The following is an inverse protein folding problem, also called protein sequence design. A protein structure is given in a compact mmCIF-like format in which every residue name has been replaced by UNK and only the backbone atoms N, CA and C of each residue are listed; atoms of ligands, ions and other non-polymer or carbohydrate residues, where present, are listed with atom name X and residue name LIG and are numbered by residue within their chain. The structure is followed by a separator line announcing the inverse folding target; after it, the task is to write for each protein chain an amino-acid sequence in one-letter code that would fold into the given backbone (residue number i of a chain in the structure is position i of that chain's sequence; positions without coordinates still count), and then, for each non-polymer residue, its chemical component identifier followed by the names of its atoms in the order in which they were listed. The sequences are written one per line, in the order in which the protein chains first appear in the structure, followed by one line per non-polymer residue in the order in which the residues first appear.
data_IF_662917691920
#
_entry.id   IF_662917691920
#
_cell.length_a   1.000
_cell.length_b   1.000
_cell.length_c   1.000
_cell.angle_alpha   90.00
_cell.angle_beta   90.00
_cell.angle_gamma   90.00
#
_symmetry.space_group_name_H-M   'P 1'
#
loop_
_entity.id
_entity.type
_entity.pdbx_description
1 polymer ?
#
# COMPACT_ATOMS: atom_id res chain seq x y z
N UNK A 1 28.34 77.50 5.60
CA UNK A 1 28.95 75.93 4.87
C UNK A 1 27.75 74.86 5.16
N UNK A 2 27.43 74.81 3.60
CA UNK A 2 25.82 74.08 3.47
C UNK A 2 26.38 72.59 3.18
N UNK A 3 26.53 71.45 3.12
CA UNK A 3 26.54 70.10 3.08
C UNK A 3 25.52 69.70 1.93
N UNK A 4 26.01 69.34 1.01
CA UNK A 4 25.61 68.68 0.07
C UNK A 4 25.71 66.97 0.43
N UNK A 5 24.43 66.23 0.25
CA UNK A 5 24.16 64.54 0.21
C UNK A 5 24.00 64.36 -1.26
N UNK A 6 25.40 63.51 -1.84
CA UNK A 6 25.03 62.93 -2.90
C UNK A 6 24.02 61.51 -2.17
N UNK A 7 22.72 61.08 -3.07
CA UNK A 7 22.71 59.85 -2.60
C UNK A 7 22.36 59.00 -3.86
N UNK A 8 23.11 58.20 -3.86
CA UNK A 8 23.12 56.18 -4.59
C UNK A 8 22.13 55.80 -4.99
N UNK A 9 21.38 55.77 -6.20
CA UNK A 9 20.10 54.65 -6.05
C UNK A 9 20.84 53.81 -6.93
N UNK A 10 20.86 52.17 -6.31
CA UNK A 10 21.56 51.56 -7.01
C UNK A 10 20.13 50.36 -7.73
N UNK A 11 20.05 50.90 -9.11
CA UNK A 11 19.29 49.50 -10.01
C UNK A 11 19.29 48.55 -9.77
N UNK A 12 18.61 47.87 -9.04
CA UNK A 12 18.85 45.84 -8.99
C UNK A 12 18.11 45.67 -10.53
N UNK A 13 18.74 45.56 -11.26
CA UNK A 13 18.53 44.69 -12.28
C UNK A 13 17.73 43.37 -11.99
N UNK A 14 16.36 43.05 -12.24
CA UNK A 14 16.14 41.54 -12.09
C UNK A 14 16.43 40.89 -13.45
N UNK A 15 17.46 40.12 -13.08
CA UNK A 15 17.79 38.97 -14.89
C UNK A 15 16.46 37.85 -14.00
N UNK A 16 15.44 37.81 -15.05
CA UNK A 16 14.63 36.85 -14.99
C UNK A 16 14.74 35.50 -15.76
N UNK A 17 15.69 34.57 -14.74
CA UNK A 17 16.18 33.74 -15.28
C UNK A 17 15.09 32.76 -15.69
N UNK A 18 15.01 32.69 -16.74
CA UNK A 18 13.60 31.38 -17.30
C UNK A 18 14.07 29.88 -17.30
N UNK A 19 13.67 29.67 -15.90
CA UNK A 19 14.42 28.07 -15.65
C UNK A 19 13.22 26.99 -16.82
N UNK A 20 13.86 26.12 -17.41
CA UNK A 20 13.25 25.37 -18.13
C UNK A 20 12.20 24.63 -17.54
N UNK A 21 10.91 24.90 -18.32
CA UNK A 21 9.59 24.45 -17.08
C UNK A 21 9.81 22.72 -17.91
N UNK A 22 9.96 22.10 -16.91
CA UNK A 22 9.76 20.36 -17.12
C UNK A 22 8.36 20.18 -17.49
N UNK A 23 8.02 19.84 -18.60
CA UNK A 23 6.93 18.90 -19.12
C UNK A 23 7.51 18.01 -18.39
N UNK A 24 6.49 17.76 -17.62
CA UNK A 24 5.93 16.27 -16.67
C UNK A 24 5.30 15.73 -17.95
N UNK A 25 5.62 14.82 -18.36
CA UNK A 25 4.72 13.43 -19.44
C UNK A 25 3.44 13.69 -18.84
N UNK A 26 2.29 13.54 -19.65
CA UNK A 26 0.82 13.56 -18.87
C UNK A 26 0.84 11.84 -18.28
N UNK A 27 0.79 12.14 -17.11
CA UNK A 27 0.67 11.10 -16.61
C UNK A 27 -0.89 11.02 -16.52
N UNK A 28 -1.62 9.80 -17.05
CA UNK A 28 -3.25 9.69 -16.70
C UNK A 28 -4.08 10.26 -15.50
N UNK A 29 -5.00 11.74 -15.95
CA UNK A 29 -5.28 12.21 -14.95
C UNK A 29 -6.54 11.18 -14.26
N UNK A 30 -6.35 10.51 -13.43
CA UNK A 30 -6.62 9.52 -12.95
C UNK A 30 -7.84 11.01 -11.89
N UNK A 31 -9.09 10.04 -11.93
CA UNK A 31 -10.16 10.73 -10.81
C UNK A 31 -10.08 10.04 -9.72
N UNK A 32 -10.18 10.77 -8.55
CA UNK A 32 -10.54 9.73 -7.26
C UNK A 32 -11.61 9.44 -7.21
N UNK A 33 -12.30 8.12 -7.38
CA UNK A 33 -13.56 7.55 -7.33
C UNK A 33 -13.40 6.57 -5.41
N UNK A 34 -13.04 6.18 -4.86
CA UNK A 34 -12.64 6.04 -3.42
C UNK A 34 -11.65 6.46 -2.56
N UNK A 35 -11.87 6.48 -1.28
CA UNK A 35 -10.46 6.32 -0.27
C UNK A 35 -10.79 6.60 1.07
N UNK A 36 -10.34 6.00 1.72
CA UNK A 36 -10.43 5.63 3.41
C UNK A 36 -8.97 6.45 3.73
N UNK A 37 -9.38 7.52 4.92
CA UNK A 37 -8.33 8.32 5.06
C UNK A 37 -7.92 8.07 6.51
N UNK A 38 -8.89 7.31 6.87
CA UNK A 38 -8.83 6.50 8.25
C UNK A 38 -8.71 7.83 9.30
N UNK A 39 -9.49 8.86 9.32
CA UNK A 39 -9.67 9.96 9.90
C UNK A 39 -10.64 10.04 11.28
N UNK A 40 -11.80 9.02 11.06
CA UNK A 40 -12.29 8.33 12.12
C UNK A 40 -11.50 8.12 13.81
N UNK A 41 -12.76 7.52 14.58
CA UNK A 41 -11.96 7.38 15.46
C UNK A 41 -12.06 5.41 15.36
N UNK A 42 -12.27 5.05 14.90
CA UNK A 42 -12.52 3.64 14.47
C UNK A 42 -12.22 2.84 12.70
N UNK A 43 -12.21 1.52 12.76
CA UNK A 43 -12.24 1.44 11.45
C UNK A 43 -13.81 1.45 11.01
N UNK A 44 -13.91 1.76 9.68
CA UNK A 44 -15.61 2.52 9.15
C UNK A 44 -15.62 0.84 8.25
N UNK A 45 -16.88 0.54 9.24
CA UNK A 45 -17.43 -0.83 8.46
C UNK A 45 -18.35 -0.72 7.36
N UNK A 46 -18.38 -0.01 6.35
CA UNK A 46 -19.12 0.90 5.27
C UNK A 46 -17.90 0.17 4.16
N UNK A 47 -16.53 0.22 4.93
CA UNK A 47 -15.28 0.27 4.01
C UNK A 47 -15.04 -1.45 4.01
N UNK A 48 -14.76 -1.92 5.85
CA UNK A 48 -14.05 -2.57 5.48
C UNK A 48 -14.54 -3.95 6.73
N UNK A 49 -14.07 -5.01 6.71
CA UNK A 49 -14.60 -6.92 7.14
C UNK A 49 -13.19 -6.40 7.75
N UNK A 50 -13.04 -7.06 8.96
CA UNK A 50 -11.92 -7.78 9.75
C UNK A 50 -12.14 -9.30 9.41
N UNK A 51 -11.59 -10.10 9.22
CA UNK A 51 -11.32 -11.72 8.97
C UNK A 51 -10.67 -12.08 10.35
N UNK A 52 -11.38 -13.25 10.71
CA UNK A 52 -11.10 -13.60 12.04
C UNK A 52 -10.52 -15.71 11.92
N UNK A 53 -9.80 -15.77 12.58
CA UNK A 53 -8.93 -16.82 13.12
C UNK A 53 -7.54 -17.52 12.02
N UNK A 54 -7.82 -18.58 12.18
CA UNK A 54 -6.44 -19.17 11.55
C UNK A 54 -6.66 -19.76 9.35
N UNK A 55 -7.64 -18.98 9.25
CA UNK A 55 -8.13 -19.66 8.53
C UNK A 55 -8.37 -20.83 7.92
N UNK A 56 -8.12 -21.96 6.25
CA UNK A 56 -7.72 -23.04 6.43
C UNK A 56 -6.09 -23.66 6.24
N UNK A 57 -5.38 -24.37 6.64
CA UNK A 57 -4.07 -24.44 6.78
C UNK A 57 -3.10 -23.10 7.19
N UNK A 58 -3.20 -22.36 8.20
CA UNK A 58 -2.68 -21.01 8.01
C UNK A 58 -3.05 -20.22 6.70
N UNK A 59 -4.17 -19.64 6.53
CA UNK A 59 -4.77 -19.10 5.59
C UNK A 59 -3.93 -20.02 4.05
N UNK A 60 -3.46 -21.00 4.20
CA UNK A 60 -2.73 -21.56 2.72
C UNK A 60 -1.37 -21.62 2.62
N UNK A 61 -0.67 -20.90 3.73
CA UNK A 61 0.12 -20.61 4.00
C UNK A 61 1.05 -21.12 5.07
N UNK A 62 0.35 -21.82 5.66
CA UNK A 62 0.72 -22.40 7.27
C UNK A 62 1.17 -21.23 8.49
N UNK A 63 0.71 -20.19 7.90
CA UNK A 63 0.59 -18.95 9.33
C UNK A 63 0.69 -19.08 10.24
N UNK A 64 1.12 -18.73 11.44
CA UNK A 64 1.15 -18.50 12.77
C UNK A 64 0.30 -18.07 13.43
N UNK A 65 -0.24 -16.47 13.46
CA UNK A 65 -1.10 -15.95 13.92
C UNK A 65 -2.86 -16.42 14.14
N UNK A 66 -3.48 -15.84 14.55
CA UNK A 66 -4.93 -15.70 14.81
C UNK A 66 -5.37 -14.41 14.35
N UNK A 67 -5.43 -14.39 13.18
CA UNK A 67 -6.73 -13.18 13.22
C UNK A 67 -7.69 -12.77 13.83
N UNK A 68 -7.53 -11.50 14.75
CA UNK A 68 -8.69 -10.76 15.58
C UNK A 68 -9.06 -9.53 15.08
N UNK A 69 -10.77 -9.40 15.44
CA UNK A 69 -10.78 -7.91 15.19
C UNK A 69 -10.71 -7.11 16.44
N UNK A 70 -9.65 -7.33 17.29
CA UNK A 70 -10.32 -6.38 18.80
C UNK A 70 -9.40 -5.52 18.36
N UNK A 71 -9.23 -4.40 19.50
CA UNK A 71 -8.64 -3.41 19.20
C UNK A 71 -7.31 -3.35 19.19
N UNK A 72 -6.73 -4.32 19.97
CA UNK A 72 -5.61 -4.46 19.93
C UNK A 72 -4.66 -5.07 19.03
N UNK A 73 -5.24 -5.14 18.23
CA UNK A 73 -4.80 -5.65 16.43
C UNK A 73 -5.35 -4.97 15.77
N UNK A 74 -6.00 -4.52 15.54
CA UNK A 74 -6.73 -3.50 14.12
C UNK A 74 -7.44 -2.38 15.03
N UNK A 75 -7.20 -1.43 14.75
CA UNK A 75 -7.74 -0.09 15.53
C UNK A 75 -7.13 1.30 13.91
N UNK A 76 -7.94 2.43 14.17
CA UNK A 76 -7.79 3.34 13.87
C UNK A 76 -7.12 4.45 15.15
N UNK A 77 -6.01 4.84 15.08
CA UNK A 77 -4.92 6.18 15.44
C UNK A 77 -4.54 7.23 14.80
N UNK A 78 -4.71 8.08 15.59
CA UNK A 78 -3.75 9.26 14.42
C UNK A 78 -3.75 9.10 13.04
N UNK A 79 -4.76 9.07 12.56
CA UNK A 79 -5.35 9.69 11.44
C UNK A 79 -4.22 7.95 10.54
N UNK A 80 -4.33 7.16 11.14
CA UNK A 80 -3.94 6.01 10.45
C UNK A 80 -4.51 4.61 10.67
N UNK A 81 -4.33 4.11 9.91
CA UNK A 81 -5.24 2.46 10.28
C UNK A 81 -4.00 1.30 11.08
N UNK A 82 -3.87 0.84 11.95
CA UNK A 82 -3.45 0.22 12.75
C UNK A 82 -3.35 -1.38 12.93
N UNK A 83 -2.40 -1.50 12.23
CA UNK A 83 -2.70 -3.35 11.99
C UNK A 83 -1.22 -3.73 13.03
N UNK A 84 -1.55 -4.42 13.80
CA UNK A 84 -0.73 -5.19 15.17
C UNK A 84 -0.43 -5.87 14.95
N UNK A 85 0.67 -7.14 15.12
CA UNK A 85 1.03 -8.54 15.09
C UNK A 85 1.89 -8.41 16.90
N UNK A 86 0.55 -9.22 17.63
CA UNK A 86 1.34 -9.63 19.05
C UNK A 86 1.85 -10.52 19.28
N UNK A 87 2.95 -10.96 20.06
CA UNK A 87 3.18 -12.25 20.72
C UNK A 87 2.45 -12.54 21.94
N UNK A 88 1.31 -13.57 21.60
CA UNK A 88 0.36 -13.34 23.22
C UNK A 88 -0.22 -14.79 22.56
N UNK A 89 -0.63 -15.56 24.46
CA UNK A 89 -1.21 -16.62 23.98
C UNK A 89 -2.91 -16.64 23.82
N UNK A 90 -3.33 -16.80 22.69
CA UNK A 90 -4.72 -16.21 22.14
C UNK A 90 -5.47 -17.55 21.28
N UNK A 91 -6.89 -18.16 21.44
CA UNK A 91 -6.80 -19.58 20.71
C UNK A 91 -6.24 -20.80 20.16
N UNK A 92 -5.21 -20.90 20.95
CA UNK A 92 -4.17 -22.00 20.65
C UNK A 92 -3.15 -21.28 19.82
N UNK A 93 -3.09 -20.37 19.55
CA UNK A 93 -1.96 -19.77 18.90
C UNK A 93 -1.10 -18.65 19.56
N UNK A 94 0.21 -19.14 19.18
CA UNK A 94 1.16 -17.89 19.75
C UNK A 94 1.37 -16.53 19.03
N UNK A 95 0.57 -16.05 18.51
CA UNK A 95 0.87 -14.72 17.80
C UNK A 95 -0.94 -14.42 17.02
N UNK A 96 -0.84 -13.07 17.44
CA UNK A 96 -2.50 -12.77 17.18
C UNK A 96 -1.91 -11.62 16.02
N UNK A 97 -2.97 -10.87 15.03
CA UNK A 97 -2.68 -10.03 13.77
C UNK A 97 -3.90 -9.29 13.39
N UNK A 98 -3.96 -8.54 12.62
CA UNK A 98 -4.88 -8.35 11.97
C UNK A 98 -5.11 -8.31 10.04
N UNK A 99 -6.42 -8.80 9.66
CA UNK A 99 -6.41 -9.01 8.44
C UNK A 99 -7.76 -8.29 8.54
N UNK A 100 -7.81 -7.24 6.88
CA UNK A 100 -9.04 -6.77 6.55
C UNK A 100 -8.86 -7.20 5.18
N UNK A 101 -10.53 -6.50 4.87
CA UNK A 101 -10.63 -6.31 3.69
C UNK A 101 -11.72 -5.76 3.00
N UNK A 102 -12.05 -5.02 1.91
CA UNK A 102 -13.66 -4.40 0.99
C UNK A 102 -14.29 -5.39 0.70
N UNK A 103 -14.29 -6.85 0.43
CA UNK A 103 -15.25 -8.13 0.12
C UNK A 103 -16.80 -7.85 0.14
N UNK A 104 -17.62 -7.90 -0.77
CA UNK A 104 -18.51 -7.32 -0.58
C UNK A 104 -19.30 -5.81 -0.09
N UNK A 105 -18.01 -4.63 0.24
CA UNK A 105 -18.15 -3.49 0.17
C UNK A 105 -18.01 -2.62 -0.67
N UNK A 106 -16.52 -2.73 -1.31
CA UNK A 106 -15.84 -2.34 -2.12
C UNK A 106 -14.91 -3.38 -3.01
N UNK A 107 -15.25 -2.53 -4.82
CA UNK A 107 -14.67 -3.74 -5.32
C UNK A 107 -14.11 -2.46 -6.96
N UNK A 108 -13.27 -2.96 -7.47
CA UNK A 108 -12.70 -2.03 -8.36
C UNK A 108 -12.29 -2.92 -9.27
N UNK A 109 -12.25 -2.20 -10.26
CA UNK A 109 -11.77 -2.93 -12.14
C UNK A 109 -10.96 -1.90 -12.71
N UNK A 110 -9.79 -2.02 -13.13
CA UNK A 110 -9.02 -1.21 -13.39
C UNK A 110 -8.52 0.14 -12.43
N UNK A 111 -7.42 1.20 -12.78
CA UNK A 111 -7.64 2.41 -12.44
C UNK A 111 -6.03 2.28 -11.44
N UNK A 112 -5.58 3.32 -10.56
CA UNK A 112 -4.40 3.43 -9.72
C UNK A 112 -5.27 3.19 -8.30
N UNK A 113 -4.29 1.79 -7.93
CA UNK A 113 -4.91 1.65 -6.40
C UNK A 113 -3.44 2.10 -5.77
N UNK A 114 -3.32 2.80 -4.47
CA UNK A 114 -2.56 2.93 -4.08
C UNK A 114 -2.34 2.93 -2.66
N UNK A 115 -1.77 3.00 -1.50
CA UNK A 115 -1.79 2.98 0.04
C UNK A 115 -0.26 3.80 0.24
N UNK A 116 -0.35 4.98 1.46
CA UNK A 116 0.92 5.46 1.94
C UNK A 116 0.97 4.11 3.65
N UNK A 117 2.20 3.37 3.37
CA UNK A 117 1.92 2.49 4.36
C UNK A 117 3.45 2.41 5.63
N UNK A 118 3.63 2.28 6.03
CA UNK A 118 5.01 1.99 7.15
C UNK A 118 5.04 0.43 7.52
N UNK A 119 5.90 -0.26 7.48
CA UNK A 119 6.09 -1.22 7.76
C UNK A 119 6.89 -1.59 9.13
N UNK A 120 6.53 -2.73 9.52
CA UNK A 120 7.65 -3.12 10.39
C UNK A 120 8.41 -4.17 10.04
N UNK A 121 9.71 -3.88 10.96
CA UNK A 121 10.36 -4.70 10.37
C UNK A 121 11.19 -5.96 11.22
N UNK A 122 11.24 -7.44 11.05
CA UNK A 122 12.13 -8.52 12.00
C UNK A 122 11.49 -9.90 11.23
N UNK A 123 11.86 -10.58 11.66
CA UNK A 123 12.01 -12.27 11.07
C UNK A 123 10.53 -12.57 11.65
N UNK A 124 10.12 -13.03 10.92
CA UNK A 124 8.56 -14.03 10.99
C UNK A 124 7.78 -13.20 10.32
N UNK A 125 7.85 -11.71 10.23
CA UNK A 125 6.30 -10.71 9.63
C UNK A 125 6.46 -10.87 8.58
N UNK A 126 5.14 -10.48 8.08
CA UNK A 126 4.63 -10.59 6.53
C UNK A 126 3.91 -9.64 6.35
N UNK A 127 4.31 -8.19 6.29
CA UNK A 127 2.72 -7.44 5.99
C UNK A 127 2.48 -7.47 4.06
N UNK A 128 1.49 -7.74 3.85
CA UNK A 128 1.04 -6.90 3.02
C UNK A 128 -0.19 -6.56 2.38
N UNK A 129 -0.22 -5.79 1.10
CA UNK A 129 -1.07 -4.95 0.69
C UNK A 129 -1.55 -5.44 -0.77
N UNK A 130 -2.70 -6.14 -0.74
CA UNK A 130 -2.95 -6.78 -1.99
C UNK A 130 -4.48 -7.27 -2.35
N UNK A 131 -4.98 -7.71 -3.61
CA UNK A 131 -6.05 -7.81 -3.78
C UNK A 131 -6.77 -9.77 -4.54
N UNK A 132 -7.67 -9.76 -4.04
CA UNK A 132 -8.61 -10.40 -5.05
C UNK A 132 -9.57 -10.63 -5.94
N UNK A 133 -9.52 -11.45 -6.98
CA UNK A 133 -10.79 -11.55 -7.67
C UNK A 133 -12.09 -11.44 -7.15
N UNK A 134 -13.17 -10.27 -7.15
CA UNK A 134 -14.52 -10.77 -6.38
C UNK A 134 -15.09 -11.66 -6.65
N UNK A 135 -15.03 -12.82 -8.18
CA UNK A 135 -15.48 -14.33 -8.17
C UNK A 135 -15.13 -15.18 -6.76
N UNK A 136 -13.86 -14.73 -6.44
CA UNK A 136 -13.20 -15.59 -5.27
C UNK A 136 -14.28 -16.87 -4.57
N UNK A 137 -15.18 -16.17 -4.15
CA UNK A 137 -16.14 -17.35 -3.59
C UNK A 137 -17.07 -18.40 -4.66
N UNK A 138 -16.83 -18.26 -6.05
CA UNK A 138 -17.12 -18.80 -7.23
C UNK A 138 -16.55 -20.21 -7.58
N UNK A 139 -15.11 -19.33 -7.44
CA UNK A 139 -14.06 -19.88 -8.73
C UNK A 139 -13.17 -20.35 -7.40
N UNK A 140 -12.93 -20.38 -6.67
CA UNK A 140 -11.71 -19.87 -6.31
C UNK A 140 -10.15 -19.57 -6.10
N UNK A 141 -9.17 -19.55 -5.19
CA UNK A 141 -7.78 -19.19 -5.60
C UNK A 141 -7.44 -20.51 -6.51
N UNK A 142 -6.30 -20.75 -7.57
CA UNK A 142 -5.72 -19.31 -8.01
C UNK A 142 -6.84 -18.62 -8.97
N UNK A 143 -8.26 -19.05 -9.58
CA UNK A 143 -8.67 -19.24 -10.94
C UNK A 143 -9.39 -17.40 -10.55
N UNK A 144 -9.67 -17.29 -9.43
CA UNK A 144 -9.99 -15.65 -9.31
C UNK A 144 -8.90 -14.82 -9.61
N UNK A 145 -7.62 -15.15 -9.80
CA UNK A 145 -6.33 -13.96 -9.56
C UNK A 145 -6.68 -13.69 -8.64
N UNK A 146 -5.28 -13.02 -8.13
CA UNK A 146 -4.69 -12.51 -7.28
C UNK A 146 -3.50 -11.17 -7.84
N UNK A 147 -3.64 -9.52 -6.78
CA UNK A 147 -2.79 -8.68 -7.40
C UNK A 147 -1.76 -8.74 -5.95
N UNK A 148 -0.80 -8.80 -5.65
CA UNK A 148 0.24 -8.36 -4.42
C UNK A 148 0.74 -7.05 -4.68
N UNK A 149 0.36 -5.92 -4.39
CA UNK A 149 0.76 -4.35 -4.22
C UNK A 149 2.09 -4.32 -3.79
N UNK A 150 2.22 -4.95 -2.53
CA UNK A 150 3.02 -4.64 -2.10
C UNK A 150 3.07 -6.02 -0.81
N UNK A 151 4.55 -6.67 -0.81
CA UNK A 151 4.40 -7.73 0.36
C UNK A 151 5.74 -7.78 0.95
N UNK A 152 6.54 -7.67 2.06
CA UNK A 152 7.71 -7.55 2.65
C UNK A 152 7.73 -8.55 4.01
N UNK A 153 8.32 -10.33 3.29
CA UNK A 153 8.83 -11.22 4.15
C UNK A 153 9.71 -10.57 4.85
N UNK A 154 10.19 -10.87 6.56
CA UNK A 154 11.34 -11.02 7.18
C UNK A 154 11.78 -9.56 7.18
N UNK A 155 13.07 -9.66 6.64
CA UNK A 155 13.96 -8.38 6.42
C UNK A 155 14.16 -8.42 4.86
N UNK A 156 14.11 -8.62 4.22
CA UNK A 156 14.06 -8.33 2.52
C UNK A 156 14.52 -7.16 2.37
N UNK A 157 15.55 -7.29 1.13
CA UNK A 157 16.12 -6.06 1.02
C UNK A 157 14.75 -4.92 0.35
N UNK A 158 13.84 -5.36 -0.58
CA UNK A 158 13.17 -4.74 -1.01
C UNK A 158 11.57 -5.31 -1.20
N UNK A 159 10.38 -4.94 -1.68
CA UNK A 159 9.48 -5.17 -1.65
C UNK A 159 9.08 -5.72 -3.47
N UNK A 160 8.36 -6.88 -3.22
CA UNK A 160 7.81 -8.04 -4.05
C UNK A 160 6.37 -6.96 -4.33
N UNK A 161 6.29 -7.45 -5.98
CA UNK A 161 4.63 -7.01 -6.37
C UNK A 161 4.59 -8.12 -7.57
N UNK A 162 3.57 -8.82 -7.12
CA UNK A 162 3.60 -10.43 -7.62
C UNK A 162 2.03 -10.36 -8.18
N UNK A 163 1.59 -11.24 -9.28
CA UNK A 163 0.59 -11.96 -9.68
C UNK A 163 0.05 -13.34 -9.92
N UNK A 164 -0.95 -13.59 -9.44
CA UNK A 164 -1.51 -15.27 -9.51
C UNK A 164 -2.50 -15.63 -9.89
N UNK A 165 -2.33 -16.34 -10.85
CA UNK A 165 -3.67 -16.79 -11.53
C UNK A 165 -3.77 -18.39 -11.61
N UNK A 166 -4.75 -19.02 -12.70
CA UNK A 166 -4.66 -20.20 -13.25
C UNK A 166 -4.74 -20.12 -14.84
N UNK A 167 -3.80 -21.38 -15.16
CA UNK A 167 -3.93 -21.09 -16.75
C UNK A 167 -3.42 -22.85 -17.01
N UNK A 168 -4.18 -23.58 -16.71
CA UNK A 168 -4.58 -25.22 -16.25
C UNK A 168 -3.84 -25.43 -15.34
N UNK A 169 -3.81 -24.00 -14.28
CA UNK A 169 -2.99 -24.77 -12.89
C UNK A 169 -2.34 -23.56 -12.78
N UNK A 170 -1.98 -23.02 -11.50
CA UNK A 170 -1.17 -22.18 -10.86
C UNK A 170 -0.10 -21.51 -11.62
N UNK A 171 -0.06 -20.59 -11.54
CA UNK A 171 0.87 -19.82 -11.98
C UNK A 171 1.04 -18.23 -11.52
N UNK A 172 2.56 -17.68 -11.63
CA UNK A 172 2.72 -16.73 -10.94
C UNK A 172 3.97 -15.39 -11.85
N UNK A 173 3.64 -14.46 -11.75
CA UNK A 173 4.63 -13.51 -12.03
C UNK A 173 4.85 -12.56 -11.20
N UNK A 174 6.31 -12.07 -11.08
CA UNK A 174 6.21 -10.63 -10.35
C UNK A 174 7.71 -10.17 -9.98
N UNK A 175 7.82 -9.23 -9.51
CA UNK A 175 9.36 -8.40 -9.53
C UNK A 175 9.65 -7.88 -8.21
N UNK A 176 11.32 -7.87 -8.04
CA UNK A 176 11.41 -7.16 -6.85
C UNK A 176 12.41 -5.76 -7.00
N UNK A 177 11.38 -4.76 -5.76
CA UNK A 177 11.93 -3.46 -5.98
C UNK A 177 13.37 -3.53 -5.83
N UNK A 178 14.36 -2.18 -6.09
CA UNK A 178 15.52 -2.01 -5.23
C UNK A 178 15.05 -2.00 -3.74
N UNK A 179 16.46 -1.71 -2.86
CA UNK A 179 16.01 -2.00 -1.69
C UNK A 179 15.86 -0.49 -1.06
N UNK A 180 14.84 -0.33 0.30
CA UNK A 180 14.14 0.44 0.50
C UNK A 180 14.09 0.67 1.98
N UNK A 181 14.21 1.61 2.71
CA UNK A 181 13.47 1.59 4.34
C UNK A 181 12.19 1.30 4.54
N UNK A 182 11.98 0.15 4.64
CA UNK A 182 10.22 -0.16 4.78
C UNK A 182 10.07 0.36 5.99
N UNK A 183 10.67 0.85 7.10
CA UNK A 183 10.19 1.47 8.54
C UNK A 183 9.79 3.16 8.42
N UNK A 184 10.44 3.35 7.23
CA UNK A 184 9.60 4.85 6.92
C UNK A 184 8.21 4.83 6.28
N UNK A 185 7.46 5.89 6.42
CA UNK A 185 5.97 6.15 5.03
C UNK A 185 6.87 5.77 3.67
N UNK A 186 6.29 4.94 2.83
CA UNK A 186 5.95 4.87 1.12
C UNK A 186 4.62 4.66 0.82
N UNK A 187 4.53 5.48 -0.65
CA UNK A 187 3.66 4.94 -1.49
C UNK A 187 3.43 3.54 -2.07
N UNK A 188 2.60 2.48 -1.82
CA UNK A 188 2.76 1.44 -2.49
C UNK A 188 1.59 1.54 -3.67
N UNK A 189 1.95 1.76 -4.76
CA UNK A 189 0.59 1.54 -5.81
C UNK A 189 0.76 0.24 -6.86
N UNK A 190 -0.01 0.39 -7.82
CA UNK A 190 -0.43 -0.43 -9.04
C UNK A 190 -0.94 0.51 -10.04
N UNK A 191 -0.87 0.61 -11.05
CA UNK A 191 -1.65 0.84 -12.59
C UNK A 191 -1.98 -0.39 -12.86
N UNK A 192 -3.22 -0.35 -13.08
CA UNK A 192 -3.89 -1.68 -13.50
C UNK A 192 -5.08 -0.89 -14.62
N UNK A 193 -4.91 -1.91 -16.02
CA UNK A 193 -5.76 -1.45 -16.96
C UNK A 193 -5.66 -2.71 -17.48
N UNK A 194 -6.39 -2.37 -18.98
CA UNK A 194 -6.80 -3.83 -19.31
C UNK A 194 -5.63 -4.68 -20.52
N UNK A 195 -4.73 -4.02 -20.25
CA UNK A 195 -3.25 -3.95 -20.92
C UNK A 195 -2.11 -4.85 -20.31
N UNK A 196 -2.16 -4.09 -19.19
CA UNK A 196 -0.83 -4.55 -18.05
C UNK A 196 -1.44 -4.35 -16.37
N UNK A 197 -0.81 -4.53 -16.10
CA UNK A 197 -0.50 -4.38 -14.09
C UNK A 197 0.51 -3.71 -14.02
N UNK A 198 1.09 -2.59 -13.72
CA UNK A 198 2.34 -1.67 -12.85
C UNK A 198 2.51 -1.55 -11.57
N UNK A 199 3.50 -2.06 -11.08
CA UNK A 199 3.49 -1.58 -9.85
C UNK A 199 5.36 -0.36 -9.71
N UNK A 200 4.53 0.25 -8.83
CA UNK A 200 5.30 1.47 -7.92
C UNK A 200 5.58 1.70 -6.36
N UNK A 201 6.88 1.73 -6.26
CA UNK A 201 7.22 2.85 -5.16
C UNK A 201 7.03 4.05 -4.96
N UNK A 202 6.63 5.42 -4.03
CA UNK A 202 6.62 6.70 -4.48
C UNK A 202 6.67 6.95 -5.79
N UNK A 203 5.75 6.39 -6.51
CA UNK A 203 5.91 7.11 -8.16
C UNK A 203 6.70 6.47 -9.14
N UNK A 204 7.91 5.57 -8.52
CA UNK A 204 8.66 5.16 -9.40
C UNK A 204 8.84 3.48 -9.63
N UNK A 205 7.93 3.37 -11.12
CA UNK A 205 7.86 1.68 -11.72
C UNK A 205 8.93 1.07 -11.55
N UNK A 206 9.02 -0.22 -10.51
CA UNK A 206 10.01 -1.34 -10.40
C UNK A 206 9.54 -1.94 -10.90
N UNK A 207 8.40 -2.81 -11.75
CA UNK A 207 7.52 -3.32 -12.77
C UNK A 207 6.17 -3.12 -13.25
#
# INVERSE_FOLDING_TARGET
MKKVIFSFMAALSLICSSAPVMNVSASDTYNLVWSDEFSGNSLNKSNWVCETGTGSGGWGNNELEYYTDRTDNVRVEDGNLIIEAKKESYNGMNYTSGRIKTQGLQQFTYGKIEAKIKLPAGQGIWPAFWMLGANMPEVSWPKCGEIDIMEHVNNVAGINGTIHWDTNGYAYYGGVSSSIDVTQYHVYSVEWNKESIKWFIDGEQYW
#
